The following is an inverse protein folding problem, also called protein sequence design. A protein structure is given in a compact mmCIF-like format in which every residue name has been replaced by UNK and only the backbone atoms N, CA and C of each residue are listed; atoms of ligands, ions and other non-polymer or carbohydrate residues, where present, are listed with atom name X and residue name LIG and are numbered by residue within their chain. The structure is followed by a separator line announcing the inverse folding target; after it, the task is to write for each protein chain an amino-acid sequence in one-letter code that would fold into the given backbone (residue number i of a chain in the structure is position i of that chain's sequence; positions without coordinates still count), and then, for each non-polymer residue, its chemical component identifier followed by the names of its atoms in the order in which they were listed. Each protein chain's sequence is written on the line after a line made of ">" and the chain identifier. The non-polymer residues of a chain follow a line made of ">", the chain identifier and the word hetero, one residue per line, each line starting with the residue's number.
data_IF_617671752211
#
_entry.id   IF_617671752211
#
_cell.length_a   1.000
_cell.length_b   1.000
_cell.length_c   1.000
_cell.angle_alpha   90.00
_cell.angle_beta   90.00
_cell.angle_gamma   90.00
#
_symmetry.space_group_name_H-M   'P 1'
#
loop_
_entity.id
_entity.type
_entity.pdbx_description
1 polymer ?
#
# COMPACT_ATOMS: atom_id res chain seq x y z
N UNK A 1 0.20 44.55 -5.31
CA UNK A 1 1.24 45.69 -5.38
C UNK A 1 1.84 44.92 -6.78
N UNK A 2 2.30 43.68 -7.47
CA UNK A 2 2.77 43.34 -8.78
C UNK A 2 1.92 44.08 -9.89
N UNK A 3 0.32 43.91 -9.75
CA UNK A 3 -0.64 44.68 -10.83
C UNK A 3 -0.31 46.12 -11.17
N UNK A 4 0.29 47.12 -10.28
CA UNK A 4 0.57 48.76 -10.07
C UNK A 4 1.69 48.71 -11.07
N UNK A 5 2.77 48.08 -10.75
CA UNK A 5 4.19 47.88 -11.23
C UNK A 5 4.20 47.71 -13.14
N UNK A 6 3.28 46.43 -13.00
CA UNK A 6 2.81 46.29 -14.50
C UNK A 6 2.14 47.53 -15.37
N UNK A 7 1.50 48.08 -14.85
CA UNK A 7 0.64 48.65 -15.02
C UNK A 7 0.99 51.06 -15.17
N UNK A 8 2.47 50.84 -14.63
CA UNK A 8 3.02 52.09 -14.60
C UNK A 8 4.33 52.52 -15.52
N UNK A 9 4.98 51.05 -15.31
CA UNK A 9 6.60 50.93 -15.47
C UNK A 9 7.30 50.56 -16.41
N UNK A 10 6.40 49.69 -17.62
CA UNK A 10 7.23 49.34 -18.28
C UNK A 10 6.93 49.57 -20.17
N UNK A 11 7.99 50.79 -20.39
CA UNK A 11 7.53 51.13 -21.77
C UNK A 11 8.71 49.97 -23.00
N UNK A 12 9.25 49.00 -21.78
CA UNK A 12 10.20 48.01 -22.37
C UNK A 12 9.42 46.98 -22.89
N UNK A 13 8.82 46.15 -24.16
CA UNK A 13 8.31 45.14 -24.42
C UNK A 13 8.62 43.61 -24.04
N UNK A 14 10.70 44.05 -23.95
CA UNK A 14 11.18 42.64 -23.82
C UNK A 14 10.98 42.82 -21.95
N UNK A 15 11.43 43.61 -21.32
CA UNK A 15 10.86 43.25 -19.89
C UNK A 15 9.31 42.83 -19.33
N UNK A 16 8.34 43.32 -20.19
CA UNK A 16 7.43 43.07 -19.72
C UNK A 16 7.15 41.44 -20.62
N UNK A 17 7.59 40.69 -21.69
CA UNK A 17 7.49 39.58 -21.80
C UNK A 17 8.47 38.34 -21.05
N UNK A 18 9.31 39.17 -20.23
CA UNK A 18 10.37 38.31 -19.54
C UNK A 18 9.90 37.87 -18.16
N UNK A 19 8.53 39.18 -17.61
CA UNK A 19 8.22 39.33 -16.61
C UNK A 19 7.04 38.35 -16.41
N UNK A 20 6.21 38.00 -17.48
CA UNK A 20 5.31 37.28 -18.00
C UNK A 20 5.99 35.87 -18.19
N UNK A 21 6.62 35.71 -18.66
CA UNK A 21 7.55 34.47 -18.64
C UNK A 21 7.85 34.17 -17.27
N UNK A 22 8.17 34.35 -16.50
CA UNK A 22 8.95 34.22 -15.21
C UNK A 22 7.53 33.61 -14.43
N UNK A 23 6.44 34.60 -14.12
CA UNK A 23 5.43 34.44 -14.05
C UNK A 23 4.24 33.45 -14.39
N UNK A 24 4.50 33.15 -15.50
CA UNK A 24 3.71 31.27 -15.90
C UNK A 24 4.41 30.23 -15.54
N UNK A 25 5.78 30.66 -15.56
CA UNK A 25 7.03 29.58 -14.95
C UNK A 25 6.64 29.53 -13.52
N UNK A 26 6.79 30.57 -12.85
CA UNK A 26 6.18 30.59 -11.58
C UNK A 26 4.82 29.76 -11.05
N UNK A 27 3.73 30.50 -11.95
CA UNK A 27 2.49 30.27 -11.71
C UNK A 27 2.34 28.44 -12.18
N UNK A 28 2.92 28.06 -13.02
CA UNK A 28 3.05 26.27 -13.54
C UNK A 28 3.95 25.83 -12.33
N UNK A 29 4.87 26.33 -11.37
CA UNK A 29 5.47 25.57 -10.44
C UNK A 29 4.92 25.50 -9.51
N UNK A 30 4.30 26.54 -9.38
CA UNK A 30 3.25 26.53 -8.12
C UNK A 30 1.97 25.58 -7.90
N UNK A 31 1.67 25.49 -8.96
CA UNK A 31 0.13 24.42 -9.62
C UNK A 31 0.59 22.89 -9.78
N UNK A 32 2.47 22.57 -9.92
CA UNK A 32 3.12 21.41 -9.95
C UNK A 32 3.14 21.16 -7.99
N UNK A 33 3.53 22.06 -7.43
CA UNK A 33 3.54 21.86 -5.84
C UNK A 33 2.52 21.70 -5.01
N UNK A 34 0.69 22.07 -5.87
CA UNK A 34 -0.08 21.98 -5.45
C UNK A 34 -0.85 20.39 -5.17
N UNK A 35 -0.45 19.67 -6.71
CA UNK A 35 -0.77 18.21 -7.06
C UNK A 35 0.33 17.19 -6.67
N UNK A 36 1.27 17.25 -5.76
CA UNK A 36 1.98 16.07 -5.64
C UNK A 36 1.31 15.57 -4.15
N UNK A 37 0.17 15.01 -4.73
CA UNK A 37 -0.66 14.12 -3.50
C UNK A 37 -0.07 12.86 -4.04
N UNK A 38 0.03 11.68 -3.13
CA UNK A 38 0.64 10.28 -3.29
C UNK A 38 -0.54 9.45 -2.87
N UNK A 39 -1.28 9.53 -3.94
CA UNK A 39 -3.00 8.87 -3.58
C UNK A 39 -2.75 7.30 -2.79
N UNK A 40 -1.84 6.28 -2.81
CA UNK A 40 -1.41 5.35 -2.83
C UNK A 40 -1.50 5.50 -0.69
N UNK A 41 -0.80 6.76 -0.52
CA UNK A 41 -0.83 6.54 1.17
C UNK A 41 -2.12 7.49 1.57
N UNK A 42 -3.55 7.49 0.40
CA UNK A 42 -4.41 8.19 1.17
C UNK A 42 -4.91 7.63 2.71
N UNK A 43 -4.72 8.83 3.43
CA UNK A 43 -5.20 7.86 4.83
C UNK A 43 -6.59 6.95 4.96
N UNK A 44 -6.55 5.73 5.55
CA UNK A 44 -7.23 5.19 6.04
C UNK A 44 -8.23 5.91 7.73
N UNK A 45 -9.22 6.41 7.75
CA UNK A 45 -9.95 6.48 9.10
C UNK A 45 -10.19 5.32 9.62
N UNK A 46 -10.00 4.99 11.20
CA UNK A 46 -10.13 3.64 11.60
C UNK A 46 -11.09 4.03 12.55
N UNK A 47 -11.78 2.80 13.25
CA UNK A 47 -12.53 2.64 14.48
C UNK A 47 -12.75 0.99 14.72
N UNK A 48 -13.09 1.10 16.46
CA UNK A 48 -13.23 -0.49 17.12
C UNK A 48 -14.53 -0.84 16.36
N UNK A 49 -13.83 -2.28 16.30
CA UNK A 49 -14.91 -3.15 15.49
C UNK A 49 -15.51 -3.63 16.80
N UNK A 50 -16.59 -4.32 16.76
CA UNK A 50 -17.57 -4.67 17.40
C UNK A 50 -17.23 -6.18 17.41
N UNK A 51 -16.87 -6.58 16.30
CA UNK A 51 -16.80 -7.95 16.92
C UNK A 51 -14.55 -8.53 17.19
N UNK A 52 -15.06 -9.61 18.22
CA UNK A 52 -13.75 -10.12 18.68
C UNK A 52 -12.70 -10.68 18.37
N UNK A 53 -11.87 -11.66 18.29
CA UNK A 53 -11.04 -12.50 18.05
C UNK A 53 -9.89 -12.50 17.28
N UNK A 54 -9.20 -13.25 16.66
CA UNK A 54 -8.11 -13.41 15.84
C UNK A 54 -8.32 -12.85 14.15
N UNK A 55 -8.36 -12.22 13.83
CA UNK A 55 -8.86 -11.95 11.87
C UNK A 55 -7.17 -11.28 11.30
N UNK A 56 -6.54 -12.42 10.30
CA UNK A 56 -5.22 -12.24 9.16
C UNK A 56 -6.09 -10.96 8.13
N UNK A 57 -5.50 -9.78 8.16
CA UNK A 57 -6.22 -9.16 6.98
C UNK A 57 -4.46 -9.01 5.79
N UNK A 58 -5.03 -9.23 4.73
CA UNK A 58 -4.06 -9.17 3.50
C UNK A 58 -4.85 -7.21 2.85
N UNK A 59 -3.36 -6.67 2.64
CA UNK A 59 -3.66 -5.54 2.00
C UNK A 59 -2.96 -5.66 0.88
N UNK A 60 -3.55 -5.88 -0.58
CA UNK A 60 -2.97 -5.83 -1.90
C UNK A 60 -3.45 -4.58 -2.55
N UNK A 61 -3.33 -4.00 -3.59
CA UNK A 61 -3.25 -2.98 -4.23
C UNK A 61 -4.39 -3.51 -5.49
N UNK A 62 -4.91 -4.16 -5.66
CA UNK A 62 -6.21 -4.46 -6.72
C UNK A 62 -6.50 -6.03 -6.55
N UNK A 63 -7.15 -6.83 -6.81
CA UNK A 63 -7.75 -7.81 -6.31
C UNK A 63 -8.75 -8.50 -7.94
N UNK A 64 -8.83 -7.65 -8.84
CA UNK A 64 -9.61 -8.19 -10.15
C UNK A 64 -9.08 -8.73 -10.84
N UNK A 65 -10.19 -10.26 -11.64
CA UNK A 65 -9.64 -11.12 -12.19
C UNK A 65 -8.31 -10.57 -13.38
N UNK A 66 -8.17 -9.74 -13.90
CA UNK A 66 -7.02 -8.86 -14.96
C UNK A 66 -5.95 -8.71 -14.51
N UNK A 67 -5.71 -8.42 -13.15
CA UNK A 67 -4.72 -7.90 -11.85
C UNK A 67 -4.39 -8.81 -11.39
N UNK A 68 -4.96 -10.47 -10.79
CA UNK A 68 -3.84 -11.34 -10.44
C UNK A 68 -3.28 -12.40 -11.09
N UNK A 69 -2.27 -11.60 -11.56
CA UNK A 69 -0.89 -12.44 -11.95
C UNK A 69 0.32 -11.95 -10.92
N UNK A 70 1.34 -12.37 -11.66
CA UNK A 70 2.52 -12.21 -10.83
C UNK A 70 2.72 -11.79 -9.49
N UNK A 71 2.84 -10.62 -8.86
CA UNK A 71 2.94 -10.10 -7.19
C UNK A 71 1.61 -10.43 -6.98
N UNK A 72 0.76 -10.35 -7.15
CA UNK A 72 -0.89 -10.62 -6.12
C UNK A 72 -1.24 -12.00 -6.37
N UNK A 73 -0.59 -12.70 -7.83
CA UNK A 73 -1.29 -14.24 -7.31
C UNK A 73 -0.17 -14.62 -6.37
N UNK A 74 1.16 -15.01 -6.45
CA UNK A 74 2.31 -14.92 -5.37
C UNK A 74 1.52 -14.48 -3.63
N UNK A 75 1.33 -13.65 -3.67
CA UNK A 75 0.20 -12.77 -2.40
C UNK A 75 -0.62 -13.37 -1.90
N UNK A 76 -1.46 -14.23 -2.63
CA UNK A 76 -2.75 -14.96 -2.54
C UNK A 76 -2.55 -16.48 -2.11
N UNK A 77 -1.23 -16.67 -2.83
CA UNK A 77 -0.76 -18.56 -2.77
C UNK A 77 -0.01 -18.18 -1.44
N UNK A 78 0.59 -17.40 -0.46
CA UNK A 78 1.04 -16.96 0.30
C UNK A 78 -0.01 -16.94 1.17
N UNK A 79 -0.92 -16.26 1.41
CA UNK A 79 -1.87 -16.01 1.86
C UNK A 79 -2.91 -17.20 2.49
N UNK A 80 -3.28 -17.91 1.35
CA UNK A 80 -3.72 -18.86 1.46
C UNK A 80 -3.50 -20.22 2.19
N UNK A 81 -1.98 -20.57 2.69
CA UNK A 81 -1.50 -21.14 3.56
C UNK A 81 -1.53 -20.20 5.21
N UNK A 82 -1.52 -19.12 5.29
CA UNK A 82 -1.58 -18.23 6.37
C UNK A 82 -2.88 -18.17 6.97
N UNK A 83 -3.85 -18.37 6.22
CA UNK A 83 -5.52 -18.48 7.12
C UNK A 83 -5.93 -19.67 7.55
N UNK A 84 -5.03 -20.77 7.11
CA UNK A 84 -5.80 -21.92 7.84
C UNK A 84 -5.09 -21.61 9.54
N UNK A 85 -4.59 -20.74 9.87
CA UNK A 85 -4.13 -20.47 11.13
C UNK A 85 -5.31 -19.73 12.06
N UNK A 86 -6.27 -19.29 10.95
CA UNK A 86 -6.81 -17.71 11.62
C UNK A 86 -8.80 -18.71 11.74
N UNK A 87 -9.24 -18.03 12.61
CA UNK A 87 -10.87 -18.14 12.25
C UNK A 87 -11.39 -17.11 11.65
N UNK A 88 -10.81 -16.15 11.31
CA UNK A 88 -11.46 -15.26 10.64
C UNK A 88 -10.63 -14.21 9.57
N UNK A 89 -10.99 -13.90 8.08
CA UNK A 89 -10.39 -13.65 7.12
C UNK A 89 -10.63 -12.02 6.35
N UNK A 90 -9.45 -11.06 6.35
CA UNK A 90 -9.93 -10.26 5.21
C UNK A 90 -8.92 -10.07 4.49
N UNK A 91 -9.05 -9.38 3.31
CA UNK A 91 -8.54 -9.11 2.15
C UNK A 91 -8.90 -7.26 1.79
N UNK A 92 -8.38 -6.82 1.95
CA UNK A 92 -8.33 -5.63 1.99
C UNK A 92 -7.37 -4.70 0.76
N UNK A 93 -7.94 -4.24 -0.29
CA UNK A 93 -8.20 -3.80 -1.50
C UNK A 93 -8.33 -2.25 -1.67
N UNK A 94 -6.46 -1.89 -1.47
CA UNK A 94 -6.15 -0.31 -1.33
C UNK A 94 -6.50 0.56 -2.53
N UNK A 95 -6.27 -0.27 -3.76
CA UNK A 95 -6.30 1.30 -4.95
C UNK A 95 -7.83 0.59 -5.68
N UNK A 96 -8.24 -0.15 -5.80
CA UNK A 96 -9.99 -0.32 -6.23
C UNK A 96 -10.87 -0.24 -5.79
N UNK A 97 -12.05 0.62 -6.53
CA UNK A 97 -12.90 1.04 -5.55
C UNK A 97 -14.05 0.11 -5.80
N UNK A 98 -14.01 -1.09 -6.92
CA UNK A 98 -14.80 -1.98 -6.75
C UNK A 98 -14.18 -2.83 -7.54
N UNK A 99 -14.51 -4.35 -7.47
CA UNK A 99 -13.92 -5.58 -7.73
C UNK A 99 -14.54 -6.48 -7.94
N UNK A 100 -14.35 -6.91 -9.52
CA UNK A 100 -15.01 -8.35 -9.70
C UNK A 100 -13.87 -9.46 -9.90
N UNK A 101 -14.12 -10.68 -8.78
CA UNK A 101 -13.44 -11.44 -8.52
C UNK A 101 -13.44 -12.41 -9.54
N UNK A 102 -12.17 -13.21 -9.77
CA UNK A 102 -12.72 -14.43 -10.48
C UNK A 102 -13.40 -15.11 -10.35
N UNK A 103 -14.08 -16.01 -10.76
CA UNK A 103 -14.67 -17.35 -10.40
C UNK A 103 -13.70 -18.11 -10.06
N UNK A 104 -13.26 -18.13 -9.09
CA UNK A 104 -12.56 -19.50 -8.36
C UNK A 104 -13.28 -19.94 -7.01
N UNK A 105 -12.75 -20.87 -6.75
CA UNK A 105 -13.14 -21.61 -5.38
C UNK A 105 -12.85 -21.08 -4.49
N UNK A 106 -11.71 -20.66 -4.06
CA UNK A 106 -10.99 -19.97 -3.41
C UNK A 106 -11.87 -18.29 -2.98
N UNK A 107 -12.53 -18.21 -3.44
CA UNK A 107 -13.43 -16.47 -3.32
C UNK A 107 -15.01 -17.31 -3.25
N UNK A 108 -15.75 -18.52 -2.91
CA UNK A 108 -16.70 -18.83 -3.49
C UNK A 108 -17.67 -18.13 -2.10
N UNK A 109 -17.07 -17.96 -0.83
CA UNK A 109 -17.74 -17.84 0.65
C UNK A 109 -17.23 -16.82 0.83
N UNK A 110 -16.62 -16.07 0.05
CA UNK A 110 -16.50 -14.37 0.45
C UNK A 110 -17.61 -13.39 -0.28
N UNK A 111 -17.38 -12.51 0.95
CA UNK A 111 -18.46 -11.24 1.51
C UNK A 111 -17.44 -10.53 0.86
N UNK A 112 -18.20 -9.34 -0.77
CA UNK A 112 -17.37 -8.02 -1.17
C UNK A 112 -18.53 -6.71 -0.15
N UNK A 113 -17.56 -6.21 0.48
CA UNK A 113 -18.23 -4.93 1.01
C UNK A 113 -17.24 -3.56 0.78
N UNK A 114 -18.11 -2.43 0.69
CA UNK A 114 -17.12 -1.55 0.34
C UNK A 114 -16.96 -0.74 2.10
N UNK A 115 -15.51 -0.09 1.82
CA UNK A 115 -15.17 0.82 2.96
C UNK A 115 -15.86 1.69 3.60
N UNK A 116 -16.19 1.34 4.89
CA UNK A 116 -17.08 2.25 5.65
C UNK A 116 -18.51 1.70 5.97
N UNK A 117 -18.83 0.32 5.62
CA UNK A 117 -19.83 -0.75 6.25
C UNK A 117 -18.77 -1.76 7.54
N UNK A 118 -19.99 -1.58 8.55
CA UNK A 118 -19.82 -2.26 9.56
C UNK A 118 -18.91 -3.70 9.45
N UNK A 119 -18.29 -4.11 10.72
CA UNK A 119 -17.77 -5.54 10.32
C UNK A 119 -18.56 -6.42 10.20
N UNK A 120 -17.79 -7.45 9.52
CA UNK A 120 -18.51 -8.80 9.26
C UNK A 120 -18.03 -10.01 9.88
N UNK A 121 -18.68 -11.14 10.11
CA UNK A 121 -17.81 -12.71 10.34
C UNK A 121 -17.68 -13.47 9.19
N UNK A 122 -16.65 -14.38 9.32
CA UNK A 122 -16.24 -15.03 8.24
C UNK A 122 -14.92 -14.25 7.66
N UNK A 123 -15.38 -14.56 5.94
CA UNK A 123 -14.33 -14.33 4.78
C UNK A 123 -14.82 -13.41 4.04
N UNK A 124 -14.26 -11.76 4.45
CA UNK A 124 -14.52 -10.76 3.93
C UNK A 124 -13.69 -10.05 2.53
N UNK A 125 -13.72 -9.50 1.95
CA UNK A 125 -13.11 -8.24 0.81
C UNK A 125 -13.72 -7.24 1.08
N UNK A 126 -12.91 -6.03 1.38
CA UNK A 126 -13.05 -4.57 1.82
C UNK A 126 -12.43 -4.03 0.49
N UNK A 127 -13.38 -3.35 -0.04
CA UNK A 127 -12.60 -2.33 -1.33
C UNK A 127 -12.65 -0.86 -0.75
N UNK A 128 -11.23 -0.46 -1.03
CA UNK A 128 -11.22 0.80 -0.09
C UNK A 128 -10.48 1.76 -0.92
N UNK A 129 -10.49 1.98 -2.40
CA UNK A 129 -9.61 2.78 -3.28
C UNK A 129 -10.94 4.36 -3.07
N UNK A 130 -11.92 4.26 -2.77
CA UNK A 130 -12.49 5.33 -2.42
C UNK A 130 -13.12 5.64 -0.82
N UNK A 131 -11.84 5.91 0.10
CA UNK A 131 -11.74 5.50 1.11
C UNK A 131 -11.81 7.21 2.24
N UNK A 132 -11.89 8.18 1.73
CA UNK A 132 -12.52 9.30 2.15
C UNK A 132 -13.37 9.42 2.79
N UNK A 133 -13.43 9.84 4.27
CA UNK A 133 -14.47 9.97 4.74
C UNK A 133 -15.02 8.38 5.36
N UNK A 134 -14.42 7.92 4.92
CA UNK A 134 -14.69 6.39 5.46
C UNK A 134 -14.39 5.65 6.64
N UNK A 135 -14.63 4.70 7.43
CA UNK A 135 -14.19 4.40 8.35
C UNK A 135 -13.65 2.58 7.96
N UNK A 136 -12.19 2.25 8.27
CA UNK A 136 -11.98 0.90 8.40
C UNK A 136 -12.49 0.24 9.94
N UNK A 137 -13.03 -0.79 10.10
CA UNK A 137 -13.30 -1.56 11.65
C UNK A 137 -11.99 -2.18 11.74
N UNK A 138 -11.46 -2.21 12.84
CA UNK A 138 -10.19 -2.58 13.23
C UNK A 138 -10.28 -3.73 14.61
N UNK A 139 -10.13 -4.80 14.61
CA UNK A 139 -10.29 -5.91 15.55
C UNK A 139 -9.00 -5.60 16.46
N UNK A 140 -9.00 -5.67 17.83
CA UNK A 140 -8.20 -5.54 18.86
C UNK A 140 -6.80 -7.28 18.28
N UNK A 141 -7.35 -8.42 17.79
CA UNK A 141 -6.63 -9.17 17.52
C UNK A 141 -6.75 -9.28 15.93
N UNK A 142 -6.42 -8.02 15.70
CA UNK A 142 -6.19 -8.02 13.72
C UNK A 142 -4.43 -8.03 13.57
N UNK A 143 -4.16 -9.07 12.69
CA UNK A 143 -3.27 -9.35 12.01
C UNK A 143 -2.94 -8.68 10.42
N UNK A 144 -2.05 -8.31 10.18
CA UNK A 144 -1.72 -7.73 8.76
C UNK A 144 -0.17 -8.54 8.11
N UNK A 145 -0.88 -8.68 7.16
CA UNK A 145 0.11 -8.68 5.61
C UNK A 145 0.19 -7.73 4.56
N UNK A 146 1.79 -7.45 4.08
CA UNK A 146 1.44 -6.02 3.09
C UNK A 146 1.96 -6.65 2.56
N UNK A 147 1.47 -6.48 1.03
CA UNK A 147 2.25 -6.71 -0.16
C UNK A 147 2.80 -5.72 -1.11
N UNK A 148 2.67 -4.45 -0.64
CA UNK A 148 3.48 -3.34 -1.57
C UNK A 148 3.86 -2.06 -0.89
N UNK A 149 5.04 -1.86 -0.93
CA UNK A 149 5.29 -0.52 0.19
C UNK A 149 4.56 0.30 0.49
N UNK A 150 3.33 0.60 -0.11
CA UNK A 150 1.93 1.78 0.50
C UNK A 150 1.19 0.85 1.45
N UNK A 151 0.70 -0.50 0.64
CA UNK A 151 0.17 -1.03 1.44
C UNK A 151 1.16 -1.17 3.27
N UNK A 152 2.27 -1.51 3.04
CA UNK A 152 2.95 -1.60 4.21
C UNK A 152 2.63 -0.36 4.96
N UNK A 153 2.81 0.87 4.49
CA UNK A 153 2.47 2.09 5.10
C UNK A 153 1.20 2.48 6.07
N UNK A 154 0.25 1.72 5.12
CA UNK A 154 -1.33 1.95 5.68
C UNK A 154 -1.03 1.04 6.61
N UNK A 155 -0.88 -0.44 6.34
CA UNK A 155 -0.88 -1.39 7.98
C UNK A 155 -0.23 -1.38 9.25
N UNK A 156 1.42 -0.25 8.77
CA UNK A 156 1.58 0.41 10.21
C UNK A 156 0.84 1.41 10.82
N UNK A 157 -0.14 2.10 9.88
CA UNK A 157 -0.62 3.05 10.33
C UNK A 157 -2.23 2.26 11.43
N UNK A 158 -2.94 1.19 10.18
CA UNK A 158 -3.58 0.89 11.53
C UNK A 158 -3.26 -0.10 12.35
N UNK A 159 -1.64 -0.73 12.43
CA UNK A 159 -1.05 -1.45 13.70
C UNK A 159 -0.68 -0.49 14.87
N UNK A 160 -0.52 0.80 14.69
CA UNK A 160 -0.64 2.10 15.33
C UNK A 160 -1.85 2.47 16.30
N UNK A 161 -2.76 2.36 14.96
CA UNK A 161 -3.90 3.01 15.66
C UNK A 161 -4.77 1.89 16.90
N UNK A 162 -4.37 0.35 15.89
CA UNK A 162 -4.73 -0.69 17.06
C UNK A 162 -3.97 -0.70 18.41
N UNK A 163 -2.88 -0.60 18.02
CA UNK A 163 -1.97 0.03 19.67
C UNK A 163 -2.56 0.80 20.94
N UNK A 164 -3.10 1.75 20.26
CA UNK A 164 -3.64 3.05 21.21
C UNK A 164 -5.13 2.94 21.62
N UNK A 165 -5.94 2.12 20.58
CA UNK A 165 -7.06 2.10 20.83
C UNK A 165 -7.31 1.08 21.54
N UNK A 166 -6.43 0.18 21.66
CA UNK A 166 -6.65 -1.55 23.01
C UNK A 166 -5.54 -1.74 23.76
N UNK A 167 -4.67 -0.30 23.83
CA UNK A 167 -3.57 -0.59 24.66
C UNK A 167 -3.10 -1.72 24.63
N UNK A 168 -2.64 -2.51 23.48
CA UNK A 168 -2.02 -3.85 22.89
C UNK A 168 -0.45 -4.15 22.68
N UNK A 169 0.23 -4.92 23.19
CA UNK A 169 1.67 -4.84 23.06
C UNK A 169 1.82 -4.84 21.47
N UNK A 170 3.14 -3.85 20.96
CA UNK A 170 3.58 -4.15 19.43
C UNK A 170 3.83 -5.27 18.70
N UNK A 171 2.87 -5.78 17.51
CA UNK A 171 2.61 -6.66 16.72
C UNK A 171 3.72 -5.84 15.65
N UNK A 172 3.89 -7.75 14.78
CA UNK A 172 4.76 -7.49 13.69
C UNK A 172 3.90 -7.46 12.79
N UNK A 173 3.22 -7.31 11.51
CA UNK A 173 2.94 -7.31 10.49
C UNK A 173 4.11 -8.63 9.43
N UNK A 174 3.36 -9.40 9.11
CA UNK A 174 4.21 -10.17 7.39
C UNK A 174 4.17 -9.14 6.22
N UNK A 175 5.31 -8.62 6.23
CA UNK A 175 5.27 -8.16 4.84
C UNK A 175 5.97 -8.81 3.85
N UNK A 176 5.09 -9.31 2.14
CA UNK A 176 5.75 -10.04 1.30
C UNK A 176 6.98 -8.88 0.56
N UNK A 177 7.84 -9.26 0.51
CA UNK A 177 8.60 -8.38 -0.18
C UNK A 177 8.69 -8.90 -1.39
N UNK A 178 8.32 -8.66 -2.97
CA UNK A 178 8.48 -9.21 -3.80
C UNK A 178 9.64 -8.10 -4.88
N UNK A 179 9.33 -6.88 -4.56
CA UNK A 179 10.84 -6.42 -5.45
C UNK A 179 11.45 -5.26 -4.30
N UNK A 180 12.78 -4.64 -5.00
CA UNK A 180 13.31 -3.67 -4.16
C UNK A 180 12.32 -2.79 -4.74
N UNK A 181 11.00 -2.08 -4.15
CA UNK A 181 10.23 -0.94 -5.03
C UNK A 181 10.87 0.74 -4.68
N UNK A 182 11.43 0.80 -3.78
CA UNK A 182 11.90 2.32 -4.13
C UNK A 182 13.17 2.07 -5.35
N UNK A 183 13.79 1.08 -6.06
CA UNK A 183 14.35 1.13 -7.12
C UNK A 183 13.30 1.58 -8.48
N UNK A 184 11.65 1.86 -8.00
CA UNK A 184 11.49 1.55 -9.03
C UNK A 184 10.65 3.55 -9.23
N UNK A 185 11.19 4.11 -8.05
CA UNK A 185 11.35 5.83 -8.38
C UNK A 185 12.64 6.53 -8.65
N UNK A 186 12.85 7.57 -9.37
CA UNK A 186 13.67 8.09 -9.18
C UNK A 186 13.93 8.75 -7.81
N UNK A 187 15.25 9.70 -7.22
CA UNK A 187 15.42 9.84 -5.86
C UNK A 187 14.06 10.98 -5.44
N UNK A 188 13.07 11.28 -4.97
CA UNK A 188 12.14 11.50 -4.49
C UNK A 188 11.22 11.36 -3.37
N UNK A 189 9.94 12.08 -2.92
CA UNK A 189 9.39 11.22 -2.21
C UNK A 189 8.76 10.07 -2.13
N UNK A 190 8.58 9.33 -2.82
CA UNK A 190 8.26 8.11 -3.35
C UNK A 190 8.88 7.35 -2.87
N UNK A 191 10.31 7.60 -3.85
CA UNK A 191 11.40 6.49 -2.94
C UNK A 191 11.51 6.62 -1.53
N UNK A 192 11.76 7.83 -0.91
CA UNK A 192 11.60 7.90 0.74
C UNK A 192 10.94 7.03 1.56
N UNK A 193 9.47 7.10 0.91
CA UNK A 193 8.43 6.64 1.80
C UNK A 193 8.72 5.10 1.16
N UNK A 194 8.74 4.42 0.12
CA UNK A 194 8.93 3.25 -0.18
C UNK A 194 9.94 3.01 0.59
N UNK A 195 11.79 3.36 0.59
CA UNK A 195 12.91 2.89 1.21
C UNK A 195 12.23 2.92 2.78
N UNK A 196 11.53 3.58 3.03
CA UNK A 196 11.20 3.84 4.53
C UNK A 196 10.24 2.66 5.68
N UNK A 197 9.63 2.06 4.52
CA UNK A 197 8.81 0.78 4.78
C UNK A 197 10.01 -0.67 5.20
N UNK A 198 11.09 -0.61 4.73
CA UNK A 198 11.80 -1.26 5.18
C UNK A 198 12.59 -1.86 6.08
N UNK A 199 12.20 -0.02 6.77
CA UNK A 199 13.32 0.23 8.28
C UNK A 199 12.88 0.13 9.32
N UNK A 200 11.76 -1.15 9.29
CA UNK A 200 11.40 -1.03 10.86
C UNK A 200 11.45 -3.11 11.06
N UNK A 201 12.69 -3.16 11.66
CA UNK A 201 13.11 -4.48 11.49
C UNK A 201 12.05 -4.95 13.24
N UNK A 202 11.71 -3.66 13.92
CA UNK A 202 10.66 -3.82 15.35
C UNK A 202 9.32 -4.30 14.72
N UNK A 203 9.10 -3.71 13.65
CA UNK A 203 7.56 -3.86 13.14
C UNK A 203 7.10 -5.14 12.00
N UNK A 204 8.14 -5.28 11.22
CA UNK A 204 8.26 -6.81 10.57
C UNK A 204 8.69 -7.96 10.43
N UNK A 205 7.75 -8.67 9.77
CA UNK A 205 8.65 -10.34 9.65
C UNK A 205 8.70 -9.85 7.81
N UNK A 206 10.08 -9.34 7.22
CA UNK A 206 9.59 -9.43 5.79
C UNK A 206 9.50 -11.18 4.94
N UNK A 207 9.24 -11.43 4.28
CA UNK A 207 9.16 -12.76 3.82
C UNK A 207 9.35 -12.25 2.19
N UNK A 208 10.19 -13.02 1.76
CA UNK A 208 11.18 -12.70 0.70
C UNK A 208 10.69 -13.59 -0.58
N UNK A 209 10.52 -13.11 -2.09
CA UNK A 209 9.65 -14.10 -2.82
C UNK A 209 10.94 -14.67 -3.48
N UNK A 210 12.60 -14.55 -3.77
CA UNK A 210 13.38 -15.10 -3.66
C UNK A 210 14.48 -14.90 -2.83
N UNK A 211 15.54 -16.12 -2.99
CA UNK A 211 17.01 -15.53 -2.25
C UNK A 211 18.15 -14.91 -2.53
N UNK A 212 17.68 -14.11 -3.79
CA UNK A 212 18.30 -13.31 -4.72
C UNK A 212 17.95 -11.99 -4.39
N UNK A 213 16.62 -11.70 -3.92
CA UNK A 213 15.96 -10.46 -3.49
C UNK A 213 16.45 -10.63 -2.27
N UNK A 214 16.35 -11.57 -1.24
CA UNK A 214 16.57 -10.94 0.39
C UNK A 214 18.29 -11.09 0.35
N UNK A 215 19.46 -11.37 -0.46
CA UNK A 215 20.63 -11.52 -0.33
C UNK A 215 21.01 -9.59 -0.34
N UNK A 216 20.03 -9.42 -2.06
CA UNK A 216 20.35 -8.37 -2.48
C UNK A 216 19.91 -6.85 -1.26
N UNK A 217 19.44 -6.83 -0.24
CA UNK A 217 18.32 -6.62 0.37
C UNK A 217 19.30 -6.29 1.75
N UNK A 218 20.06 -7.19 2.30
CA UNK A 218 21.21 -7.35 2.79
C UNK A 218 22.33 -6.46 2.51
N UNK A 219 22.62 -6.74 1.27
CA UNK A 219 23.98 -6.16 0.69
C UNK A 219 23.54 -4.63 0.68
N UNK A 220 22.38 -4.17 0.72
CA UNK A 220 22.21 -2.66 0.86
C UNK A 220 21.74 -2.52 2.51
N UNK A 221 22.50 -3.36 3.56
CA UNK A 221 22.47 -2.82 4.73
C UNK A 221 21.12 -2.37 5.45
N UNK A 222 20.01 -2.95 5.01
CA UNK A 222 18.45 -3.62 5.35
C UNK A 222 18.71 -4.56 6.63
N UNK A 223 18.03 -4.24 7.95
CA UNK A 223 18.07 -4.77 9.34
C UNK A 223 16.79 -5.26 9.19
N UNK A 224 16.77 -6.83 9.39
CA UNK A 224 15.75 -7.68 9.87
C UNK A 224 16.00 -8.41 11.54
N UNK A 225 15.33 -8.32 12.21
CA UNK A 225 14.92 -9.09 13.34
C UNK A 225 15.05 -10.52 13.07
N UNK A 226 13.61 -10.59 12.08
CA UNK A 226 13.49 -11.71 11.80
C UNK A 226 13.17 -11.63 10.61
N UNK A 227 13.63 -12.67 9.06
CA UNK A 227 12.98 -13.01 7.78
C UNK A 227 13.47 -14.18 7.32
N UNK A 228 12.42 -14.48 6.61
CA UNK A 228 12.28 -14.92 5.58
C UNK A 228 12.55 -14.81 3.89
N UNK A 229 12.54 -16.25 2.95
CA UNK A 229 12.54 -16.24 1.80
C UNK A 229 11.94 -17.28 1.19
N UNK A 230 11.52 -17.61 0.11
CA UNK A 230 11.29 -19.16 -0.57
C UNK A 230 11.64 -18.68 -2.36
N UNK A 231 11.26 -19.65 -3.27
CA UNK A 231 12.08 -19.42 -4.41
C UNK A 231 10.57 -19.48 -5.25
N UNK A 232 10.17 -18.99 -6.41
CA UNK A 232 8.91 -19.17 -7.11
C UNK A 232 8.73 -20.63 -7.66
N UNK A 233 7.77 -21.35 -7.75
CA UNK A 233 7.86 -21.88 -8.12
C UNK A 233 7.43 -22.18 -10.19
N UNK A 234 8.61 -22.06 -10.89
CA UNK A 234 7.56 -21.50 -12.22
C UNK A 234 6.18 -22.14 -12.47
N UNK A 235 5.53 -21.43 -13.36
CA UNK A 235 4.12 -22.51 -13.95
C UNK A 235 5.05 -23.04 -15.30
N UNK A 236 4.54 -24.38 -14.79
CA UNK A 236 4.95 -25.66 -15.79
C UNK A 236 4.90 -25.51 -17.12
N UNK A 237 4.14 -24.49 -18.05
CA UNK A 237 3.86 -24.15 -19.13
C UNK A 237 4.97 -23.11 -20.16
N UNK A 238 5.99 -22.45 -18.85
CA UNK A 238 6.68 -21.82 -19.24
C UNK A 238 8.39 -22.67 -19.16
N UNK A 239 8.29 -24.12 -19.05
CA UNK A 239 9.30 -25.33 -19.21
C UNK A 239 9.37 -25.58 -20.09
N UNK A 240 8.47 -25.50 -21.39
CA UNK A 240 8.73 -25.63 -22.60
C UNK A 240 9.02 -25.00 -23.81
N UNK A 241 9.45 -24.18 -22.51
CA UNK A 241 10.03 -22.62 -24.05
C UNK A 241 11.78 -22.67 -23.33
N UNK A 242 12.06 -23.86 -23.18
CA UNK A 242 13.85 -23.93 -22.53
C UNK A 242 14.85 -25.59 -23.94
#
# INVERSE_FOLDING_TARGET
>A
MLKWFLKTGLKNRYLYDLAKQVHQETSTRVSLNQDIQIPEITPFEFQSSKLQGKRINLLVPALSEKHIFGGIATALRLFREMIKAFPSVRIIVTDEASVILPEKEFFSDWTVQEIGTEDSEGNSIVVSGNRYGKTLPIREEDYFVATAWWTAFNAFRAMEWQQEAYSTPKRKMTYLVQDFEPGFYPWSTRFALADSTYRHPELTIPVFNTGLLFDFFKQQNYQFEQAYYFEPKFNPVLNDWR
#
